data_IF_714776020427
#
_entry.id   IF_714776020427
#
_cell.length_a   1.000
_cell.length_b   1.000
_cell.length_c   1.000
_cell.angle_alpha   90.00
_cell.angle_beta   90.00
_cell.angle_gamma   90.00
#
_symmetry.space_group_name_H-M   'P 1'
#
loop_
_entity.id
_entity.type
_entity.pdbx_description
1 polymer ?
2 polymer ?
3 non-polymer ?
4 water ?
#
# COMPACT_ATOMS: atom_id res chain seq x y z
N UNK A 12 1.45 -12.22 -25.88
CA UNK A 12 0.44 -11.18 -26.05
C UNK A 12 0.42 -10.25 -24.84
N UNK A 13 0.74 -8.97 -25.07
CA UNK A 13 0.83 -8.02 -23.98
C UNK A 13 -0.55 -7.59 -23.47
N UNK A 14 -1.55 -7.57 -24.34
CA UNK A 14 -2.90 -7.21 -23.90
C UNK A 14 -3.51 -8.31 -23.05
N UNK A 15 -3.24 -9.58 -23.37
CA UNK A 15 -3.72 -10.67 -22.55
C UNK A 15 -3.09 -10.64 -21.17
N UNK A 16 -1.81 -10.29 -21.08
CA UNK A 16 -1.16 -10.16 -19.79
C UNK A 16 -1.78 -9.04 -18.97
N UNK A 17 -2.07 -7.90 -19.61
CA UNK A 17 -2.69 -6.78 -18.91
C UNK A 17 -4.05 -7.18 -18.36
N UNK A 18 -4.87 -7.86 -19.16
CA UNK A 18 -6.21 -8.24 -18.72
C UNK A 18 -6.14 -9.28 -17.60
N UNK A 19 -5.18 -10.20 -17.67
CA UNK A 19 -5.00 -11.17 -16.59
C UNK A 19 -4.66 -10.47 -15.28
N UNK A 20 -3.72 -9.54 -15.32
CA UNK A 20 -3.32 -8.82 -14.12
C UNK A 20 -4.50 -8.03 -13.55
N UNK A 21 -5.27 -7.38 -14.40
CA UNK A 21 -6.42 -6.61 -13.94
C UNK A 21 -7.44 -7.51 -13.26
N UNK A 22 -7.71 -8.68 -13.85
CA UNK A 22 -8.66 -9.62 -13.24
C UNK A 22 -8.18 -10.06 -11.86
N UNK A 23 -6.88 -10.35 -11.72
CA UNK A 23 -6.34 -10.72 -10.41
C UNK A 23 -6.39 -9.55 -9.45
N UNK A 24 -6.10 -8.34 -9.94
CA UNK A 24 -6.19 -7.12 -9.15
C UNK A 24 -7.60 -6.97 -8.55
N UNK A 25 -8.63 -7.20 -9.37
CA UNK A 25 -10.01 -7.09 -8.89
C UNK A 25 -10.30 -8.14 -7.83
N UNK A 26 -9.71 -9.33 -7.96
CA UNK A 26 -9.96 -10.40 -7.01
C UNK A 26 -9.23 -10.19 -5.69
N UNK A 27 -8.06 -9.52 -5.72
CA UNK A 27 -7.22 -9.43 -4.55
C UNK A 27 -7.49 -8.20 -3.70
N UNK A 28 -7.96 -7.10 -4.30
CA UNK A 28 -8.09 -5.84 -3.60
C UNK A 28 -9.56 -5.44 -3.51
N UNK A 29 -10.20 -5.57 -2.34
CA UNK A 29 -11.64 -5.27 -2.25
C UNK A 29 -11.99 -3.83 -2.60
N UNK A 30 -11.15 -2.87 -2.24
CA UNK A 30 -11.41 -1.46 -2.49
C UNK A 30 -10.45 -0.97 -3.57
N UNK A 31 -10.96 -0.91 -4.80
CA UNK A 31 -10.19 -0.44 -5.95
C UNK A 31 -10.21 1.08 -6.02
N UNK A 32 -9.40 1.63 -6.93
CA UNK A 32 -9.41 3.07 -7.11
C UNK A 32 -10.76 3.55 -7.64
N UNK A 33 -11.36 2.81 -8.56
CA UNK A 33 -12.67 3.19 -9.10
C UNK A 33 -13.71 3.29 -7.98
N UNK A 34 -13.75 2.29 -7.09
CA UNK A 34 -14.69 2.35 -5.98
C UNK A 34 -14.33 3.47 -5.01
N UNK A 35 -13.04 3.70 -4.80
CA UNK A 35 -12.61 4.77 -3.90
C UNK A 35 -12.98 6.14 -4.44
N UNK A 36 -12.82 6.34 -5.76
CA UNK A 36 -13.15 7.63 -6.35
C UNK A 36 -14.65 7.91 -6.27
N UNK A 37 -15.47 6.87 -6.44
CA UNK A 37 -16.92 7.06 -6.31
C UNK A 37 -17.30 7.49 -4.90
N UNK A 38 -16.57 6.99 -3.90
CA UNK A 38 -16.82 7.40 -2.52
C UNK A 38 -16.29 8.81 -2.26
N UNK A 39 -15.07 9.09 -2.73
CA UNK A 39 -14.46 10.39 -2.47
C UNK A 39 -15.20 11.52 -3.17
N UNK A 40 -15.87 11.22 -4.29
CA UNK A 40 -16.65 12.22 -5.00
C UNK A 40 -18.13 12.20 -4.62
N UNK A 41 -18.52 11.34 -3.68
CA UNK A 41 -19.91 11.27 -3.25
C UNK A 41 -20.88 10.77 -4.29
N UNK A 42 -20.39 10.19 -5.39
CA UNK A 42 -21.26 9.73 -6.46
C UNK A 42 -21.50 8.22 -6.30
N UNK A 43 -22.19 7.89 -5.21
CA UNK A 43 -22.48 6.51 -4.89
C UNK A 43 -23.75 6.45 -4.06
N UNK A 44 -24.42 5.29 -4.11
CA UNK A 44 -25.72 5.15 -3.46
C UNK A 44 -25.59 4.97 -1.95
N UNK A 45 -24.51 4.36 -1.47
CA UNK A 45 -24.35 4.13 -0.04
C UNK A 45 -24.08 5.44 0.69
N UNK A 46 -24.27 5.40 2.00
CA UNK A 46 -24.16 6.59 2.83
C UNK A 46 -22.71 7.08 2.89
N UNK A 47 -22.55 8.34 3.28
CA UNK A 47 -21.22 8.92 3.36
C UNK A 47 -20.40 8.24 4.47
N UNK A 48 -19.09 8.18 4.31
CA UNK A 48 -18.25 7.64 5.38
C UNK A 48 -18.31 8.52 6.62
N UNK A 49 -18.06 7.91 7.77
CA UNK A 49 -17.88 8.69 8.99
C UNK A 49 -16.56 9.44 8.88
N UNK A 50 -16.58 10.74 9.18
CA UNK A 50 -15.42 11.60 9.02
C UNK A 50 -14.74 11.77 10.38
N UNK A 51 -13.44 11.50 10.42
CA UNK A 51 -12.63 11.66 11.63
C UNK A 51 -11.68 12.83 11.38
N UNK A 52 -11.95 13.95 12.05
CA UNK A 52 -11.14 15.15 11.89
C UNK A 52 -10.62 15.74 13.20
N UNK A 53 -11.06 15.23 14.35
CA UNK A 53 -10.57 15.70 15.64
C UNK A 53 -10.77 14.60 16.67
N UNK A 54 -10.52 14.91 17.94
CA UNK A 54 -10.59 13.90 18.99
C UNK A 54 -12.02 13.39 19.17
N UNK A 55 -13.01 14.29 19.13
CA UNK A 55 -14.39 13.86 19.35
C UNK A 55 -14.89 12.99 18.21
N UNK A 56 -14.63 13.39 16.97
CA UNK A 56 -15.08 12.60 15.83
C UNK A 56 -14.37 11.26 15.76
N UNK A 57 -13.14 11.17 16.29
CA UNK A 57 -12.47 9.88 16.36
C UNK A 57 -13.16 8.97 17.36
N UNK A 58 -13.52 9.50 18.53
CA UNK A 58 -14.18 8.69 19.55
C UNK A 58 -15.52 8.16 19.05
N UNK A 59 -16.22 8.93 18.21
CA UNK A 59 -17.52 8.49 17.71
C UNK A 59 -17.39 7.47 16.59
N UNK A 60 -16.32 7.51 15.81
CA UNK A 60 -16.10 6.57 14.74
C UNK A 60 -15.12 5.45 15.04
N UNK A 61 -14.56 5.42 16.26
CA UNK A 61 -13.48 4.50 16.56
C UNK A 61 -13.90 3.04 16.46
N UNK A 62 -15.11 2.72 16.93
CA UNK A 62 -15.56 1.34 16.89
C UNK A 62 -15.96 0.88 15.48
N UNK A 63 -15.98 1.79 14.50
CA UNK A 63 -16.23 1.41 13.12
C UNK A 63 -14.95 1.15 12.35
N UNK A 64 -13.79 1.39 12.94
CA UNK A 64 -12.51 1.05 12.35
C UNK A 64 -12.25 -0.44 12.58
N UNK A 65 -11.95 -1.17 11.50
CA UNK A 65 -11.72 -2.61 11.62
C UNK A 65 -10.51 -2.86 12.51
N UNK A 66 -10.71 -3.63 13.57
CA UNK A 66 -9.67 -3.89 14.55
C UNK A 66 -10.09 -5.10 15.38
N UNK A 67 -9.42 -6.22 15.19
CA UNK A 67 -9.73 -7.47 15.88
C UNK A 67 -8.51 -7.84 16.73
N UNK A 68 -8.62 -7.66 18.04
CA UNK A 68 -7.52 -7.98 18.94
C UNK A 68 -8.10 -8.43 20.26
N UNK A 69 -7.29 -8.41 21.32
CA UNK A 69 -7.73 -8.91 22.62
C UNK A 69 -8.77 -7.97 23.23
N UNK A 70 -8.57 -6.67 23.07
CA UNK A 70 -9.44 -5.64 23.60
C UNK A 70 -9.84 -4.69 22.48
N UNK A 71 -10.93 -3.94 22.63
CA UNK A 71 -11.35 -3.01 21.59
C UNK A 71 -10.31 -1.93 21.34
N UNK A 72 -10.42 -1.31 20.16
CA UNK A 72 -9.45 -0.28 19.76
C UNK A 72 -9.41 0.88 20.74
N UNK A 73 -10.58 1.27 21.27
CA UNK A 73 -10.62 2.38 22.21
C UNK A 73 -9.87 2.09 23.51
N UNK A 74 -9.69 0.82 23.86
CA UNK A 74 -8.97 0.46 25.07
C UNK A 74 -7.48 0.25 24.84
N UNK A 75 -6.98 0.48 23.61
CA UNK A 75 -5.57 0.23 23.35
C UNK A 75 -4.66 1.19 24.10
N UNK A 76 -5.11 2.43 24.29
CA UNK A 76 -4.30 3.43 24.97
C UNK A 76 -5.18 4.63 25.30
N UNK A 77 -4.75 5.39 26.31
CA UNK A 77 -5.39 6.66 26.60
C UNK A 77 -5.04 7.73 25.57
N UNK A 78 -3.92 7.58 24.87
CA UNK A 78 -3.48 8.55 23.89
C UNK A 78 -4.11 8.25 22.53
N UNK A 79 -4.60 9.31 21.88
CA UNK A 79 -5.22 9.16 20.57
C UNK A 79 -4.20 8.69 19.54
N UNK A 80 -2.98 9.22 19.60
CA UNK A 80 -1.98 8.87 18.59
C UNK A 80 -1.66 7.39 18.62
N UNK A 81 -1.62 6.78 19.81
CA UNK A 81 -1.28 5.37 19.92
C UNK A 81 -2.41 4.50 19.39
N UNK A 82 -3.66 4.91 19.63
CA UNK A 82 -4.79 4.15 19.09
C UNK A 82 -4.80 4.20 17.57
N UNK A 83 -4.47 5.36 16.98
CA UNK A 83 -4.33 5.44 15.54
C UNK A 83 -3.20 4.53 15.06
N UNK A 84 -2.08 4.51 15.79
CA UNK A 84 -0.96 3.64 15.46
C UNK A 84 -1.40 2.19 15.42
N UNK A 85 -2.14 1.75 16.45
CA UNK A 85 -2.56 0.36 16.53
C UNK A 85 -3.54 0.00 15.42
N UNK A 86 -4.53 0.86 15.16
CA UNK A 86 -5.48 0.59 14.10
C UNK A 86 -4.83 0.53 12.73
N UNK A 87 -3.79 1.34 12.52
CA UNK A 87 -3.16 1.38 11.21
C UNK A 87 -2.34 0.12 10.94
N UNK A 88 -1.66 -0.41 11.95
CA UNK A 88 -0.88 -1.62 11.71
C UNK A 88 -1.77 -2.85 11.59
N UNK A 89 -2.97 -2.83 12.16
CA UNK A 89 -3.93 -3.90 11.87
C UNK A 89 -4.30 -3.91 10.40
N UNK A 90 -4.53 -2.72 9.82
CA UNK A 90 -4.80 -2.63 8.39
C UNK A 90 -3.60 -3.09 7.58
N UNK A 91 -2.39 -2.68 7.99
CA UNK A 91 -1.19 -3.00 7.23
C UNK A 91 -0.99 -4.51 7.09
N UNK A 92 -1.25 -5.26 8.16
CA UNK A 92 -1.12 -6.71 8.11
C UNK A 92 -2.05 -7.28 7.04
N UNK A 93 -3.31 -6.83 7.01
CA UNK A 93 -4.22 -7.31 5.98
C UNK A 93 -3.83 -6.80 4.60
N UNK A 94 -3.25 -5.61 4.51
CA UNK A 94 -2.79 -5.11 3.22
C UNK A 94 -1.69 -5.99 2.64
N UNK A 95 -0.74 -6.40 3.48
CA UNK A 95 0.33 -7.30 3.03
C UNK A 95 -0.26 -8.60 2.50
N UNK A 96 -1.31 -9.11 3.15
CA UNK A 96 -1.93 -10.35 2.71
C UNK A 96 -2.59 -10.18 1.35
N UNK A 97 -3.23 -9.04 1.12
CA UNK A 97 -3.84 -8.79 -0.20
C UNK A 97 -2.79 -8.71 -1.28
N UNK A 98 -1.67 -8.04 -1.00
CA UNK A 98 -0.61 -7.87 -2.01
C UNK A 98 0.07 -9.21 -2.28
N UNK A 99 0.24 -10.04 -1.25
CA UNK A 99 0.81 -11.37 -1.44
C UNK A 99 -0.06 -12.22 -2.37
N UNK A 100 -1.38 -12.16 -2.17
CA UNK A 100 -2.29 -12.91 -3.03
C UNK A 100 -2.19 -12.45 -4.48
N UNK A 101 -2.12 -11.13 -4.71
CA UNK A 101 -1.96 -10.62 -6.06
C UNK A 101 -0.62 -11.03 -6.65
N UNK A 102 0.44 -11.00 -5.84
CA UNK A 102 1.77 -11.33 -6.35
C UNK A 102 1.83 -12.76 -6.86
N UNK A 103 1.11 -13.68 -6.20
CA UNK A 103 1.11 -15.08 -6.61
C UNK A 103 0.38 -15.30 -7.93
N UNK A 104 -0.41 -14.33 -8.38
CA UNK A 104 -1.09 -14.42 -9.66
C UNK A 104 -0.28 -13.87 -10.82
N UNK A 105 0.84 -13.20 -10.54
CA UNK A 105 1.71 -12.68 -11.59
C UNK A 105 2.36 -13.86 -12.29
N UNK A 106 2.20 -14.00 -13.60
CA UNK A 106 2.73 -15.17 -14.30
C UNK A 106 4.23 -15.33 -14.10
N UNK A 107 4.64 -16.50 -13.63
CA UNK A 107 6.03 -16.80 -13.36
C UNK A 107 6.48 -16.55 -11.93
N UNK A 108 5.69 -15.84 -11.12
CA UNK A 108 6.14 -15.49 -9.78
C UNK A 108 6.28 -16.71 -8.88
N UNK A 109 5.26 -17.58 -8.88
CA UNK A 109 5.31 -18.74 -8.00
C UNK A 109 6.28 -19.81 -8.50
N UNK A 110 6.78 -19.68 -9.74
CA UNK A 110 7.82 -20.59 -10.22
C UNK A 110 9.21 -20.18 -9.78
N UNK A 111 9.37 -18.96 -9.26
CA UNK A 111 10.66 -18.51 -8.76
C UNK A 111 11.00 -19.25 -7.47
N UNK A 112 12.29 -19.25 -7.14
CA UNK A 112 12.74 -19.79 -5.86
C UNK A 112 11.94 -19.16 -4.72
N UNK A 113 11.49 -20.00 -3.79
CA UNK A 113 10.64 -19.52 -2.71
C UNK A 113 11.32 -18.44 -1.89
N UNK A 114 12.64 -18.55 -1.70
CA UNK A 114 13.38 -17.52 -0.98
C UNK A 114 13.40 -16.21 -1.73
N UNK A 115 13.39 -16.25 -3.07
CA UNK A 115 13.32 -15.02 -3.85
C UNK A 115 11.92 -14.43 -3.82
N UNK A 116 10.89 -15.29 -3.83
CA UNK A 116 9.53 -14.80 -3.62
C UNK A 116 9.40 -14.06 -2.30
N UNK A 117 9.98 -14.60 -1.23
CA UNK A 117 9.98 -13.92 0.06
C UNK A 117 10.68 -12.57 -0.04
N UNK A 118 11.84 -12.55 -0.70
CA UNK A 118 12.61 -11.31 -0.81
C UNK A 118 11.84 -10.24 -1.58
N UNK A 119 11.24 -10.63 -2.71
CA UNK A 119 10.48 -9.68 -3.51
C UNK A 119 9.32 -9.09 -2.72
N UNK A 120 8.65 -9.92 -1.91
CA UNK A 120 7.56 -9.43 -1.07
C UNK A 120 8.11 -8.54 0.05
N UNK A 121 9.16 -8.98 0.72
CA UNK A 121 9.73 -8.24 1.84
C UNK A 121 10.05 -6.80 1.46
N UNK A 122 10.64 -6.59 0.29
CA UNK A 122 11.02 -5.25 -0.15
C UNK A 122 9.93 -4.57 -0.98
N UNK A 123 8.98 -5.32 -1.53
CA UNK A 123 7.98 -4.73 -2.39
C UNK A 123 6.70 -4.28 -1.72
N UNK A 124 6.28 -4.93 -0.63
CA UNK A 124 4.92 -4.74 -0.13
C UNK A 124 4.67 -3.29 0.28
N UNK A 125 5.61 -2.68 1.00
CA UNK A 125 5.34 -1.33 1.47
C UNK A 125 5.36 -0.32 0.33
N UNK A 126 6.15 -0.57 -0.71
CA UNK A 126 6.10 0.28 -1.89
C UNK A 126 4.74 0.16 -2.57
N UNK A 127 4.17 -1.04 -2.59
CA UNK A 127 2.83 -1.22 -3.15
C UNK A 127 1.80 -0.54 -2.26
N UNK A 128 1.96 -0.67 -0.94
CA UNK A 128 1.01 -0.06 -0.02
C UNK A 128 0.92 1.44 -0.24
N UNK A 129 2.08 2.10 -0.36
CA UNK A 129 2.08 3.55 -0.53
C UNK A 129 1.57 3.95 -1.90
N UNK A 130 1.79 3.10 -2.92
CA UNK A 130 1.19 3.35 -4.23
C UNK A 130 -0.33 3.33 -4.16
N UNK A 131 -0.88 2.29 -3.51
CA UNK A 131 -2.33 2.13 -3.48
C UNK A 131 -3.01 3.03 -2.45
N UNK A 132 -2.26 3.56 -1.48
CA UNK A 132 -2.82 4.59 -0.60
C UNK A 132 -3.27 5.80 -1.39
N UNK A 133 -2.51 6.17 -2.42
CA UNK A 133 -2.89 7.32 -3.25
C UNK A 133 -4.27 7.14 -3.85
N UNK A 134 -4.65 5.91 -4.19
CA UNK A 134 -5.98 5.65 -4.72
C UNK A 134 -7.07 6.01 -3.70
N UNK A 135 -6.74 5.96 -2.41
CA UNK A 135 -7.68 6.20 -1.33
C UNK A 135 -7.59 7.61 -0.77
N UNK A 136 -6.81 8.49 -1.40
CA UNK A 136 -6.53 9.80 -0.85
C UNK A 136 -7.00 10.89 -1.81
N UNK A 137 -7.46 11.99 -1.23
CA UNK A 137 -7.48 13.28 -1.91
C UNK A 137 -6.58 14.22 -1.13
N UNK A 138 -6.55 15.49 -1.52
CA UNK A 138 -5.64 16.43 -0.86
C UNK A 138 -5.98 16.64 0.61
N UNK A 139 -7.15 16.20 1.07
CA UNK A 139 -7.61 16.51 2.42
C UNK A 139 -7.74 15.31 3.36
N UNK A 140 -7.59 14.08 2.88
CA UNK A 140 -7.70 12.95 3.78
C UNK A 140 -7.65 11.63 3.02
N UNK A 141 -7.81 10.55 3.78
CA UNK A 141 -7.65 9.20 3.28
C UNK A 141 -8.81 8.33 3.75
N UNK A 142 -9.29 7.47 2.86
CA UNK A 142 -10.34 6.51 3.22
C UNK A 142 -9.75 5.39 4.07
N UNK A 143 -10.52 4.94 5.06
CA UNK A 143 -10.09 3.87 5.97
C UNK A 143 -11.22 2.86 6.08
N UNK A 144 -10.85 1.67 6.57
CA UNK A 144 -11.79 0.58 6.82
C UNK A 144 -12.65 0.28 5.60
N UNK A 145 -11.96 0.01 4.48
CA UNK A 145 -12.60 -0.37 3.22
C UNK A 145 -13.61 0.68 2.76
N UNK A 146 -13.24 1.95 2.90
CA UNK A 146 -14.07 3.05 2.46
C UNK A 146 -15.19 3.42 3.40
N UNK A 147 -15.28 2.79 4.58
CA UNK A 147 -16.35 3.11 5.52
C UNK A 147 -16.10 4.41 6.25
N UNK A 148 -14.83 4.81 6.40
CA UNK A 148 -14.49 6.02 7.12
C UNK A 148 -13.51 6.87 6.33
N UNK A 149 -13.29 8.09 6.83
CA UNK A 149 -12.43 9.06 6.17
C UNK A 149 -11.70 9.85 7.26
N UNK A 150 -10.38 9.78 7.25
CA UNK A 150 -9.55 10.43 8.25
C UNK A 150 -8.81 11.58 7.58
N UNK A 151 -8.97 12.80 8.12
CA UNK A 151 -8.46 13.97 7.43
C UNK A 151 -6.95 14.09 7.59
N UNK A 152 -6.33 14.70 6.57
CA UNK A 152 -4.90 14.96 6.57
C UNK A 152 -4.50 15.88 7.72
N UNK A 153 -5.30 16.93 7.97
CA UNK A 153 -5.01 17.85 9.05
C UNK A 153 -5.01 17.15 10.40
N UNK A 154 -5.96 16.24 10.61
CA UNK A 154 -6.01 15.50 11.88
C UNK A 154 -4.78 14.63 12.06
N UNK A 155 -4.40 13.89 11.02
CA UNK A 155 -3.20 13.05 11.10
C UNK A 155 -1.95 13.89 11.34
N UNK A 156 -1.91 15.10 10.79
CA UNK A 156 -0.75 15.97 10.97
C UNK A 156 -0.70 16.59 12.36
N UNK A 157 -1.83 16.69 13.05
CA UNK A 157 -1.88 17.31 14.37
C UNK A 157 -1.41 16.38 15.49
N UNK A 158 -1.21 15.10 15.20
CA UNK A 158 -0.78 14.17 16.22
C UNK A 158 0.62 14.51 16.71
N UNK A 159 0.87 14.26 18.00
CA UNK A 159 2.16 14.58 18.58
C UNK A 159 3.27 13.77 17.91
N UNK A 160 4.48 14.32 17.98
CA UNK A 160 5.63 13.70 17.33
C UNK A 160 5.94 12.35 18.00
N UNK A 161 6.40 11.36 17.23
CA UNK A 161 6.59 11.44 15.77
C UNK A 161 5.36 10.99 14.97
N UNK A 162 4.23 10.79 15.66
CA UNK A 162 3.05 10.22 15.01
C UNK A 162 2.53 11.14 13.92
N UNK A 163 2.64 12.46 14.10
CA UNK A 163 2.16 13.39 13.11
C UNK A 163 2.98 13.46 11.84
N UNK A 164 4.16 12.83 11.83
CA UNK A 164 5.05 12.86 10.68
C UNK A 164 4.89 11.67 9.75
N UNK A 165 4.07 10.67 10.12
CA UNK A 165 4.01 9.45 9.33
C UNK A 165 3.26 9.67 8.02
N UNK A 166 2.04 10.19 8.09
CA UNK A 166 1.17 10.18 6.92
C UNK A 166 1.47 11.33 5.94
N UNK A 167 1.99 12.45 6.43
CA UNK A 167 2.16 13.63 5.59
C UNK A 167 2.98 13.38 4.33
N UNK A 168 4.12 12.69 4.37
CA UNK A 168 4.84 12.39 3.11
C UNK A 168 4.05 11.49 2.17
N UNK A 169 3.14 10.67 2.70
CA UNK A 169 2.30 9.83 1.84
C UNK A 169 1.25 10.68 1.12
N UNK A 170 0.69 11.67 1.81
CA UNK A 170 -0.22 12.60 1.14
C UNK A 170 0.51 13.40 0.07
N UNK A 171 1.72 13.87 0.38
CA UNK A 171 2.49 14.64 -0.59
C UNK A 171 2.78 13.81 -1.84
N UNK A 172 3.17 12.55 -1.67
CA UNK A 172 3.37 11.68 -2.82
C UNK A 172 2.06 11.47 -3.58
N UNK A 173 0.96 11.28 -2.86
CA UNK A 173 -0.31 10.97 -3.50
C UNK A 173 -0.81 12.12 -4.35
N UNK A 174 -0.61 13.36 -3.91
CA UNK A 174 -1.05 14.51 -4.69
C UNK A 174 -0.36 14.52 -6.04
N UNK A 175 0.96 14.30 -6.05
CA UNK A 175 1.69 14.26 -7.31
C UNK A 175 1.37 13.00 -8.12
N UNK A 176 1.21 11.87 -7.44
CA UNK A 176 0.94 10.62 -8.14
C UNK A 176 -0.45 10.61 -8.76
N UNK A 177 -1.45 11.10 -8.02
CA UNK A 177 -2.81 11.15 -8.56
C UNK A 177 -2.93 12.09 -9.74
N UNK A 178 -2.02 13.06 -9.89
CA UNK A 178 -2.03 13.94 -11.06
C UNK A 178 -1.79 13.17 -12.36
N UNK A 179 -1.19 11.99 -12.27
CA UNK A 179 -1.02 11.14 -13.45
C UNK A 179 -2.32 10.54 -13.93
N UNK A 180 -3.36 10.53 -13.08
CA UNK A 180 -4.70 10.06 -13.44
C UNK A 180 -4.69 8.62 -13.94
N UNK A 181 -3.95 7.76 -13.25
CA UNK A 181 -3.99 6.34 -13.56
C UNK A 181 -5.30 5.72 -13.07
N UNK A 182 -5.68 4.62 -13.70
CA UNK A 182 -6.84 3.85 -13.26
C UNK A 182 -6.38 2.45 -12.84
N UNK A 183 -7.35 1.64 -12.41
CA UNK A 183 -7.03 0.31 -11.88
C UNK A 183 -6.33 -0.55 -12.91
N UNK A 184 -6.69 -0.41 -14.19
CA UNK A 184 -6.03 -1.21 -15.23
C UNK A 184 -4.57 -0.80 -15.39
N UNK A 185 -4.26 0.48 -15.23
CA UNK A 185 -2.86 0.91 -15.23
C UNK A 185 -2.13 0.40 -13.99
N UNK A 186 -2.75 0.57 -12.82
CA UNK A 186 -2.09 0.27 -11.55
C UNK A 186 -1.78 -1.21 -11.40
N UNK A 187 -2.62 -2.09 -11.96
CA UNK A 187 -2.38 -3.52 -11.84
C UNK A 187 -1.03 -3.92 -12.43
N UNK A 188 -0.71 -3.37 -13.62
CA UNK A 188 0.58 -3.67 -14.24
C UNK A 188 1.70 -2.98 -13.49
N UNK A 189 1.48 -1.74 -13.05
CA UNK A 189 2.52 -0.97 -12.40
C UNK A 189 2.98 -1.63 -11.10
N UNK A 190 2.04 -2.12 -10.29
CA UNK A 190 2.45 -2.76 -9.04
C UNK A 190 3.14 -4.08 -9.32
N UNK A 191 2.77 -4.78 -10.39
CA UNK A 191 3.50 -5.99 -10.76
C UNK A 191 4.94 -5.67 -11.17
N UNK A 192 5.13 -4.57 -11.89
CA UNK A 192 6.49 -4.14 -12.23
C UNK A 192 7.31 -3.92 -10.97
N UNK A 193 6.72 -3.31 -9.94
CA UNK A 193 7.46 -3.00 -8.72
C UNK A 193 7.84 -4.27 -7.98
N UNK A 194 6.92 -5.24 -7.89
CA UNK A 194 7.20 -6.47 -7.16
C UNK A 194 8.36 -7.22 -7.82
N UNK A 195 8.40 -7.23 -9.15
CA UNK A 195 9.42 -7.97 -9.90
C UNK A 195 10.65 -7.10 -10.15
N UNK A 196 11.22 -6.60 -9.06
CA UNK A 196 12.42 -5.78 -9.12
C UNK A 196 13.64 -6.66 -8.91
N UNK A 197 14.52 -6.71 -9.91
CA UNK A 197 15.68 -7.59 -9.88
C UNK A 197 16.83 -7.11 -9.02
N UNK A 198 16.76 -5.90 -8.47
CA UNK A 198 17.85 -5.35 -7.68
C UNK A 198 17.56 -5.38 -6.18
N UNK A 199 16.58 -6.15 -5.75
CA UNK A 199 16.32 -6.28 -4.31
C UNK A 199 17.52 -6.96 -3.65
N UNK A 200 17.90 -6.54 -2.44
CA UNK A 200 19.05 -7.15 -1.78
C UNK A 200 18.80 -8.62 -1.47
N UNK A 201 19.81 -9.44 -1.73
CA UNK A 201 19.77 -10.84 -1.36
C UNK A 201 19.07 -11.76 -2.34
N UNK A 202 18.71 -11.27 -3.53
CA UNK A 202 18.09 -12.13 -4.52
C UNK A 202 19.08 -13.18 -5.01
N UNK A 203 18.60 -14.41 -5.17
CA UNK A 203 19.46 -15.51 -5.61
C UNK A 203 19.55 -15.61 -7.13
N UNK A 204 18.43 -15.43 -7.84
CA UNK A 204 18.39 -15.57 -9.29
C UNK A 204 17.77 -14.31 -9.89
N UNK A 205 18.63 -13.36 -10.27
CA UNK A 205 18.14 -12.08 -10.78
C UNK A 205 17.58 -12.24 -12.19
N UNK A 206 18.21 -13.10 -13.00
CA UNK A 206 17.85 -13.18 -14.42
C UNK A 206 16.38 -13.53 -14.65
N UNK A 207 15.81 -14.59 -14.08
CA UNK A 207 14.38 -14.86 -14.33
C UNK A 207 13.46 -13.75 -13.84
N UNK A 208 13.87 -13.03 -12.79
CA UNK A 208 13.05 -11.91 -12.32
C UNK A 208 13.07 -10.77 -13.33
N UNK A 209 14.26 -10.41 -13.82
CA UNK A 209 14.34 -9.37 -14.83
C UNK A 209 13.62 -9.76 -16.12
N UNK A 210 13.63 -11.05 -16.46
CA UNK A 210 12.91 -11.52 -17.64
C UNK A 210 11.41 -11.25 -17.50
N UNK A 211 10.85 -11.47 -16.30
CA UNK A 211 9.43 -11.21 -16.10
C UNK A 211 9.15 -9.71 -16.12
N UNK A 212 9.98 -8.92 -15.43
CA UNK A 212 9.74 -7.48 -15.38
C UNK A 212 9.87 -6.86 -16.77
N UNK A 213 10.67 -7.44 -17.65
CA UNK A 213 10.78 -6.95 -19.02
C UNK A 213 9.42 -7.01 -19.73
N UNK A 214 8.74 -8.15 -19.62
CA UNK A 214 7.41 -8.27 -20.22
C UNK A 214 6.41 -7.36 -19.53
N UNK A 215 6.49 -7.26 -18.19
CA UNK A 215 5.59 -6.39 -17.45
C UNK A 215 5.78 -4.93 -17.87
N UNK A 216 7.03 -4.51 -18.07
CA UNK A 216 7.29 -3.14 -18.50
C UNK A 216 6.76 -2.88 -19.90
N UNK A 217 6.92 -3.85 -20.81
CA UNK A 217 6.37 -3.70 -22.16
C UNK A 217 4.85 -3.64 -22.12
N UNK A 218 4.22 -4.48 -21.30
CA UNK A 218 2.77 -4.44 -21.17
C UNK A 218 2.32 -3.11 -20.57
N UNK A 219 3.07 -2.59 -19.61
CA UNK A 219 2.75 -1.29 -19.02
C UNK A 219 2.84 -0.18 -20.05
N UNK A 220 3.90 -0.18 -20.86
CA UNK A 220 4.06 0.88 -21.86
C UNK A 220 2.93 0.87 -22.88
N UNK A 221 2.57 -0.32 -23.37
CA UNK A 221 1.46 -0.43 -24.29
C UNK A 221 0.14 -0.03 -23.63
N UNK A 222 -0.05 -0.41 -22.37
CA UNK A 222 -1.26 -0.04 -21.65
C UNK A 222 -1.41 1.47 -21.54
N UNK A 223 -0.31 2.17 -21.22
CA UNK A 223 -0.37 3.62 -21.06
C UNK A 223 -0.58 4.33 -22.39
N UNK A 224 -0.02 3.81 -23.48
CA UNK A 224 -0.23 4.43 -24.79
C UNK A 224 -1.67 4.27 -25.24
N UNK A 225 -2.30 3.14 -24.92
CA UNK A 225 -3.69 2.91 -25.32
C UNK A 225 -4.66 3.66 -24.41
N UNK A 226 -4.42 3.63 -23.10
CA UNK A 226 -5.34 4.21 -22.14
C UNK A 226 -5.13 5.71 -21.95
N UNK A 227 -3.95 6.24 -22.30
CA UNK A 227 -3.64 7.66 -22.17
C UNK A 227 -2.91 8.12 -23.43
N UNK A 228 -3.59 8.13 -24.58
CA UNK A 228 -2.91 8.56 -25.82
C UNK A 228 -2.55 10.03 -25.83
N UNK A 229 -3.12 10.84 -24.93
CA UNK A 229 -2.78 12.25 -24.84
C UNK A 229 -1.63 12.53 -23.88
N UNK A 230 -1.30 11.58 -23.00
CA UNK A 230 -0.24 11.78 -22.01
C UNK A 230 1.07 11.25 -22.58
N UNK A 231 1.72 12.09 -23.37
CA UNK A 231 3.03 11.73 -23.90
C UNK A 231 4.04 11.61 -22.76
N UNK A 232 4.90 10.59 -22.84
CA UNK A 232 5.92 10.31 -21.84
C UNK A 232 5.32 10.04 -20.46
N UNK A 233 4.06 9.60 -20.40
CA UNK A 233 3.50 9.16 -19.12
C UNK A 233 4.29 7.97 -18.58
N UNK A 234 4.73 7.07 -19.46
CA UNK A 234 5.58 5.96 -19.07
C UNK A 234 6.82 6.44 -18.33
N UNK A 235 7.49 7.46 -18.89
CA UNK A 235 8.71 7.96 -18.26
C UNK A 235 8.43 8.63 -16.91
N UNK A 236 7.33 9.38 -16.82
CA UNK A 236 6.98 10.02 -15.55
C UNK A 236 6.68 8.99 -14.48
N UNK A 237 5.99 7.90 -14.86
CA UNK A 237 5.59 6.89 -13.89
C UNK A 237 6.79 6.10 -13.39
N UNK A 238 7.74 5.78 -14.28
CA UNK A 238 8.93 5.05 -13.86
C UNK A 238 9.72 5.79 -12.80
N UNK A 239 9.71 7.13 -12.85
CA UNK A 239 10.41 7.91 -11.85
C UNK A 239 9.75 7.82 -10.48
N UNK A 240 8.45 7.50 -10.43
CA UNK A 240 7.77 7.31 -9.16
C UNK A 240 8.23 6.06 -8.43
N UNK A 241 8.75 5.06 -9.15
CA UNK A 241 9.24 3.84 -8.50
C UNK A 241 10.38 4.14 -7.53
N UNK A 242 11.19 5.14 -7.83
CA UNK A 242 12.27 5.52 -6.94
C UNK A 242 11.78 6.39 -5.79
N UNK A 243 10.74 7.19 -6.01
CA UNK A 243 10.12 7.93 -4.92
C UNK A 243 9.66 7.00 -3.81
N UNK A 244 9.06 5.86 -4.19
CA UNK A 244 8.55 4.93 -3.19
C UNK A 244 9.66 4.38 -2.31
N UNK A 245 10.86 4.21 -2.85
CA UNK A 245 11.97 3.75 -2.02
C UNK A 245 12.39 4.80 -1.00
N UNK A 246 12.33 6.09 -1.38
CA UNK A 246 12.62 7.17 -0.43
C UNK A 246 11.57 7.22 0.69
N UNK A 247 10.31 7.00 0.33
CA UNK A 247 9.25 6.98 1.33
C UNK A 247 9.49 5.87 2.34
N UNK A 248 9.85 4.68 1.85
CA UNK A 248 10.16 3.56 2.74
C UNK A 248 11.29 3.93 3.68
N UNK A 249 12.38 4.49 3.14
CA UNK A 249 13.52 4.87 3.97
C UNK A 249 13.12 5.83 5.06
N UNK A 250 12.32 6.84 4.72
CA UNK A 250 11.85 7.80 5.72
C UNK A 250 10.92 7.14 6.73
N UNK A 251 10.09 6.20 6.26
CA UNK A 251 9.13 5.52 7.14
C UNK A 251 9.85 4.67 8.19
N UNK A 252 10.88 3.93 7.80
CA UNK A 252 11.54 3.07 8.76
C UNK A 252 12.31 3.88 9.80
N UNK A 253 12.76 5.09 9.45
CA UNK A 253 13.38 5.96 10.44
C UNK A 253 12.37 6.42 11.48
N UNK A 254 11.15 6.74 11.05
CA UNK A 254 10.11 7.11 12.02
C UNK A 254 9.75 5.94 12.91
N UNK A 255 9.65 4.74 12.33
CA UNK A 255 9.37 3.55 13.15
C UNK A 255 10.49 3.30 14.17
N UNK A 256 11.73 3.65 13.82
CA UNK A 256 12.82 3.46 14.78
C UNK A 256 12.75 4.46 15.92
N UNK A 257 12.29 5.68 15.65
CA UNK A 257 12.03 6.64 16.73
C UNK A 257 10.99 6.08 17.69
N UNK A 258 9.96 5.43 17.15
CA UNK A 258 8.96 4.77 17.98
C UNK A 258 9.60 3.70 18.85
N UNK A 259 10.45 2.86 18.23
CA UNK A 259 11.05 1.74 18.94
C UNK A 259 12.00 2.21 20.04
N UNK A 260 12.62 3.38 19.87
CA UNK A 260 13.59 3.86 20.83
C UNK A 260 12.98 4.73 21.92
N UNK A 261 11.86 5.39 21.66
CA UNK A 261 11.32 6.39 22.58
C UNK A 261 9.94 6.05 23.14
N UNK A 262 9.26 5.03 22.62
CA UNK A 262 7.95 4.65 23.11
C UNK A 262 8.01 3.29 23.80
N UNK A 263 7.09 3.07 24.73
CA UNK A 263 7.18 1.95 25.66
C UNK A 263 6.44 0.70 25.16
N UNK A 264 5.15 0.62 25.44
CA UNK A 264 4.35 -0.57 25.16
C UNK A 264 4.24 -0.89 23.68
N UNK A 265 4.64 0.03 22.80
CA UNK A 265 4.41 -0.13 21.37
C UNK A 265 5.28 -1.25 20.81
N UNK A 266 4.66 -2.13 20.03
CA UNK A 266 5.34 -3.25 19.40
C UNK A 266 4.61 -3.60 18.12
N UNK A 267 5.36 -3.79 17.04
CA UNK A 267 4.74 -4.10 15.75
C UNK A 267 4.20 -5.52 15.74
N UNK A 268 3.18 -5.73 14.92
CA UNK A 268 2.61 -7.06 14.78
C UNK A 268 3.65 -8.02 14.20
N UNK A 269 3.53 -9.33 14.48
CA UNK A 269 4.59 -10.26 14.05
C UNK A 269 4.88 -10.22 12.56
N UNK A 270 3.86 -10.09 11.71
CA UNK A 270 4.12 -10.05 10.27
C UNK A 270 4.93 -8.81 9.89
N UNK A 271 4.64 -7.67 10.51
CA UNK A 271 5.38 -6.45 10.20
C UNK A 271 6.81 -6.53 10.74
N UNK A 272 6.99 -7.14 11.92
CA UNK A 272 8.34 -7.32 12.45
C UNK A 272 9.20 -8.17 11.51
N UNK A 273 8.62 -9.21 10.92
CA UNK A 273 9.38 -10.05 10.01
C UNK A 273 9.80 -9.29 8.77
N UNK A 274 8.92 -8.43 8.25
CA UNK A 274 9.25 -7.67 7.04
C UNK A 274 10.39 -6.69 7.31
N UNK A 275 10.32 -5.97 8.42
CA UNK A 275 11.30 -4.93 8.70
C UNK A 275 12.62 -5.48 9.23
N UNK A 276 12.64 -6.70 9.75
CA UNK A 276 13.88 -7.25 10.29
C UNK A 276 14.87 -7.52 9.16
N UNK A 277 16.07 -6.95 9.29
CA UNK A 277 17.14 -7.07 8.29
C UNK A 277 16.74 -6.50 6.94
N UNK A 278 15.80 -5.54 6.93
CA UNK A 278 15.46 -4.82 5.71
C UNK A 278 16.55 -3.80 5.43
N UNK A 279 17.21 -3.92 4.28
CA UNK A 279 18.34 -3.07 3.93
C UNK A 279 19.40 -3.09 5.02
N UNK B 3 9.95 -20.60 10.53
CA UNK B 3 8.85 -19.87 11.15
C UNK B 3 8.50 -18.59 10.40
N UNK B 4 8.76 -18.57 9.09
CA UNK B 4 8.52 -17.37 8.29
C UNK B 4 7.03 -17.25 7.99
N UNK B 5 6.43 -16.13 8.41
CA UNK B 5 5.03 -15.88 8.09
C UNK B 5 4.84 -15.59 6.61
N UNK B 6 5.83 -14.99 5.96
CA UNK B 6 5.72 -14.72 4.54
C UNK B 6 5.68 -16.01 3.72
N UNK B 7 6.48 -17.01 4.10
CA UNK B 7 6.42 -18.31 3.45
C UNK B 7 5.03 -18.93 3.60
N UNK B 8 4.43 -18.79 4.77
CA UNK B 8 3.11 -19.37 5.01
C UNK B 8 2.06 -18.75 4.09
N UNK B 9 2.13 -17.43 3.90
CA UNK B 9 1.21 -16.77 2.97
C UNK B 9 1.48 -17.17 1.53
N UNK B 10 2.76 -17.35 1.18
CA UNK B 10 3.11 -17.73 -0.19
C UNK B 10 2.70 -19.17 -0.51
N UNK B 11 2.69 -20.05 0.49
CA UNK B 11 2.30 -21.44 0.29
C UNK B 11 0.89 -21.68 0.82
N UNK B 12 -0.08 -21.17 0.08
CA UNK B 12 -1.48 -21.28 0.48
C UNK B 12 -2.41 -21.27 -0.72
X LIG C 1 4.90 0.37 8.23
X LIG C 1 -0.35 3.72 6.13
X LIG C 1 0.86 3.06 6.23
X LIG C 1 0.93 1.68 6.26
X LIG C 1 2.40 1.72 8.76
X LIG C 1 2.24 0.96 6.43
X LIG C 1 2.51 0.56 7.89
X LIG C 1 -6.37 3.07 8.70
X LIG C 1 2.41 1.65 10.14
X LIG C 1 1.97 2.79 10.87
X LIG C 1 1.80 2.67 12.24
X LIG C 1 2.07 1.49 12.89
X LIG C 1 2.52 0.39 12.18
X LIG C 1 2.69 0.47 10.82
X LIG C 1 1.68 4.09 10.19
X LIG C 1 3.84 -0.17 8.00
X LIG C 1 3.69 -1.46 7.81
X LIG C 1 1.08 5.23 10.94
X LIG C 1 1.70 5.77 12.06
X LIG C 1 1.16 6.86 12.71
X LIG C 1 -0.01 7.43 12.26
X LIG C 1 -0.64 6.91 11.14
X LIG C 1 -0.09 5.81 10.49
X LIG C 1 1.92 4.21 9.00
X LIG C 1 -0.26 0.96 6.17
X LIG C 1 -1.48 1.61 6.07
X LIG C 1 -1.52 2.99 6.06
X LIG C 1 -2.69 3.70 6.10
X LIG C 1 -3.93 2.96 6.19
X LIG C 1 -5.05 3.97 6.25
X LIG C 1 -5.05 4.72 7.54
X LIG C 1 -4.12 5.84 7.70
X LIG C 1 -5.54 4.12 8.76
X LIG C 1 -5.15 4.71 9.97
X LIG C 1 -5.65 4.19 11.14
X LIG C 1 -6.51 3.11 11.09
X LIG C 1 -6.83 2.59 9.86
#
# INVERSE_FOLDING_TARGET
>A
GSHMQLNPESADLRALAKHLYDSYIKSFPLTKAKARAILTGKTTDKSPFVIYDMNSLMMGEDKIKFKHITPLQEQSKEVAIRIFQGCQFRSVEAVQEITEYAKSIPGFVNLDLNDQVTLLKYGVHEIIYTMLASLMNKDGVLISEGQGFMTREFLKSLRKPFGDFMEPKFEFAVKFNALELDDSDLAIFIAVIILSGDRPGLLNVKPIEDIQDNLLQALELQLKLNHPESSQLFAKLLQKMTDLRQIVTEHVQLLQVIKKTETDMSLYPLLQEIYKDLY
>B
EEPSLLKKLLLAPA
>C hetero
1 EDK O3 C4 C5 C6 N1 C7 C8 N2 C9 C10 C11 C12 C13 C14 C15 C22 O2 C16 C21 C20 C19 C18 C17 O1 C23 C24 C3 O C2 C1 N C C25 C29 C28 C27 C26
#
